data_IF_732446685492
#
_entry.id   IF_732446685492
#
_cell.length_a   1.000
_cell.length_b   1.000
_cell.length_c   1.000
_cell.angle_alpha   90.00
_cell.angle_beta   90.00
_cell.angle_gamma   90.00
#
_symmetry.space_group_name_H-M   'P 1'
#
loop_
_entity.id
_entity.type
_entity.pdbx_description
1 polymer ?
#
# COMPACT_ATOMS: atom_id res chain seq x y z
N UNK A 1 7.04 -10.97 15.40
CA UNK A 1 8.51 -11.21 14.89
C UNK A 1 9.68 -9.99 14.18
N UNK A 2 9.64 -9.25 14.56
CA UNK A 2 10.96 -8.19 13.80
C UNK A 2 12.05 -8.02 13.39
N UNK A 3 12.15 -9.31 12.21
CA UNK A 3 13.21 -9.92 11.47
C UNK A 3 14.44 -8.67 11.36
N UNK A 4 15.65 -8.83 11.70
CA UNK A 4 16.62 -8.29 11.29
C UNK A 4 17.42 -8.06 9.48
N UNK A 5 15.96 -6.95 8.92
CA UNK A 5 15.84 -6.96 7.62
C UNK A 5 16.80 -5.36 7.59
N UNK A 6 17.98 -5.43 6.56
CA UNK A 6 18.49 -4.16 6.48
C UNK A 6 19.28 -3.59 7.77
N UNK A 7 20.68 -4.26 8.28
CA UNK A 7 21.20 -4.09 9.15
C UNK A 7 22.56 -3.03 8.53
N UNK A 8 23.37 -3.56 7.31
CA UNK A 8 24.25 -2.64 7.11
C UNK A 8 24.09 -1.43 5.97
N UNK A 9 23.88 -2.05 4.93
CA UNK A 9 23.71 -0.60 3.81
C UNK A 9 21.66 -0.27 4.05
N UNK A 10 21.67 0.73 4.33
CA UNK A 10 20.20 0.55 4.11
C UNK A 10 19.44 2.04 4.02
N UNK A 11 18.62 2.43 2.93
CA UNK A 11 17.67 3.74 2.70
C UNK A 11 16.30 3.60 3.53
N UNK A 12 16.35 4.92 4.13
CA UNK A 12 15.62 5.04 5.20
C UNK A 12 14.81 6.63 4.84
N UNK A 13 13.20 6.36 4.38
CA UNK A 13 12.22 7.31 3.40
C UNK A 13 11.10 7.76 4.57
N UNK A 14 10.89 9.15 4.60
CA UNK A 14 10.24 9.62 5.59
C UNK A 14 9.03 10.93 4.79
N UNK A 15 8.25 11.15 4.95
CA UNK A 15 7.49 11.86 4.49
C UNK A 15 7.30 13.18 5.13
N UNK A 16 8.57 13.76 5.52
CA UNK A 16 8.85 14.81 6.34
C UNK A 16 9.73 14.63 6.62
N UNK A 17 10.40 15.61 7.90
CA UNK A 17 11.86 15.28 8.37
C UNK A 17 12.05 13.97 9.08
N UNK A 18 13.49 13.66 8.98
CA UNK A 18 13.69 12.24 9.50
C UNK A 18 13.49 12.42 10.73
N UNK A 19 12.90 11.01 11.23
CA UNK A 19 12.91 10.65 12.59
C UNK A 19 11.32 11.58 13.79
N UNK A 20 10.65 12.47 12.84
CA UNK A 20 9.50 13.49 13.29
C UNK A 20 8.76 13.09 12.25
N UNK A 21 8.60 12.76 10.71
CA UNK A 21 7.67 12.82 10.17
C UNK A 21 7.29 10.99 9.73
N UNK A 22 5.91 11.00 8.95
CA UNK A 22 5.60 9.80 9.04
C UNK A 22 7.00 8.58 8.21
N UNK A 23 7.25 7.81 8.96
CA UNK A 23 7.65 6.55 7.98
C UNK A 23 7.55 5.72 6.91
N UNK A 24 7.85 5.87 6.29
CA UNK A 24 7.40 5.18 4.48
C UNK A 24 8.27 3.84 5.04
N UNK A 25 9.29 3.93 5.32
CA UNK A 25 10.24 2.41 5.04
C UNK A 25 11.78 2.74 5.15
N UNK A 26 11.83 0.90 5.33
CA UNK A 26 13.36 1.11 5.09
C UNK A 26 13.39 0.24 3.88
N UNK A 27 14.57 0.64 2.97
CA UNK A 27 15.09 -0.40 2.15
C UNK A 27 16.35 -1.10 1.81
N UNK A 28 16.81 -1.89 1.45
CA UNK A 28 17.83 -2.57 1.12
C UNK A 28 17.99 -4.11 0.14
N UNK A 29 19.13 -4.26 -0.21
CA UNK A 29 19.88 -4.96 -1.24
C UNK A 29 19.03 -4.83 -2.69
N UNK A 30 18.69 -5.42 -3.65
CA UNK A 30 18.13 -5.59 -4.74
C UNK A 30 16.84 -5.30 -4.85
N UNK A 31 16.01 -4.80 -3.95
CA UNK A 31 14.30 -4.44 -4.11
C UNK A 31 14.26 -3.03 -4.05
N UNK A 32 13.72 -2.55 -4.86
CA UNK A 32 13.52 -0.97 -5.02
C UNK A 32 12.25 -0.87 -4.43
N UNK A 33 12.26 0.42 -4.18
CA UNK A 33 11.16 1.22 -3.26
C UNK A 33 9.73 1.25 -4.14
N UNK A 34 10.29 1.33 -5.19
CA UNK A 34 8.73 1.45 -6.51
C UNK A 34 8.65 3.42 -6.24
N UNK A 35 7.16 3.79 -6.70
CA UNK A 35 6.64 4.90 -6.43
C UNK A 35 6.43 5.56 -5.45
N UNK A 36 7.14 6.39 -4.84
CA UNK A 36 6.76 6.89 -3.72
C UNK A 36 5.96 8.29 -4.05
N UNK A 37 5.35 8.71 -2.90
CA UNK A 37 4.00 10.05 -3.11
C UNK A 37 4.48 10.55 -1.96
N UNK A 38 4.89 11.83 -1.37
CA UNK A 38 4.79 12.68 -0.21
C UNK A 38 3.72 13.44 -0.21
N UNK A 39 3.03 13.89 0.36
CA UNK A 39 1.89 14.43 1.00
C UNK A 39 2.31 16.10 2.02
N UNK A 40 3.06 15.88 2.88
CA UNK A 40 3.61 16.71 3.70
C UNK A 40 4.36 18.01 3.20
N UNK A 41 4.83 17.89 1.68
CA UNK A 41 5.63 19.04 1.37
C UNK A 41 6.65 18.73 1.25
N UNK A 42 7.37 17.71 2.36
CA UNK A 42 8.79 16.99 2.64
C UNK A 42 8.68 15.72 2.54
N UNK A 43 10.12 15.39 1.47
CA UNK A 43 10.25 14.09 1.69
C UNK A 43 12.04 13.48 1.82
N UNK A 44 12.31 13.38 2.87
CA UNK A 44 13.42 13.50 3.20
C UNK A 44 14.05 11.40 3.15
N UNK A 45 15.14 11.36 2.75
CA UNK A 45 15.88 10.13 2.56
C UNK A 45 17.45 10.36 3.49
N UNK A 46 17.88 9.02 4.53
CA UNK A 46 18.54 9.26 5.15
C UNK A 46 19.56 7.57 4.49
N UNK A 47 20.48 7.65 4.01
CA UNK A 47 21.24 6.43 3.64
C UNK A 47 22.38 6.32 4.49
N UNK A 48 21.98 4.96 4.39
CA UNK A 48 23.08 4.69 5.79
C UNK A 48 23.87 3.45 5.06
N UNK A 49 25.70 3.48 5.49
CA UNK A 49 26.16 2.46 4.75
C UNK A 49 27.47 2.22 5.62
N UNK A 50 28.01 1.31 6.10
CA UNK A 50 28.86 0.43 6.67
C UNK A 50 30.35 0.60 6.24
N UNK A 51 31.29 0.81 6.44
CA UNK A 51 32.64 0.06 6.02
C UNK A 51 33.14 -0.75 4.94
N UNK A 52 32.30 -1.52 4.80
CA UNK A 52 32.06 -2.99 4.22
C UNK A 52 32.00 -2.81 2.92
N UNK A 53 31.69 -3.78 1.86
CA UNK A 53 31.83 -4.08 0.73
C UNK A 53 30.29 -2.94 0.02
N UNK A 54 31.10 -2.50 -0.89
CA UNK A 54 29.84 -1.24 -1.29
C UNK A 54 29.24 -1.76 -2.79
N UNK A 55 28.18 -1.05 -2.99
CA UNK A 55 27.24 -1.16 -4.37
C UNK A 55 27.05 -0.58 -4.89
N UNK A 56 26.30 -0.76 -6.30
CA UNK A 56 26.27 0.17 -6.81
C UNK A 56 25.56 1.52 -6.85
N UNK A 57 25.09 1.71 -5.48
CA UNK A 57 23.80 2.42 -4.78
C UNK A 57 22.38 2.60 -5.57
N UNK A 58 22.16 3.72 -5.60
CA UNK A 58 20.72 4.24 -5.91
C UNK A 58 20.19 5.33 -6.91
N UNK A 59 19.71 5.30 -8.10
CA UNK A 59 19.53 6.12 -8.61
C UNK A 59 17.35 6.29 -8.46
N UNK A 60 17.17 7.79 -8.54
CA UNK A 60 15.74 8.38 -8.34
C UNK A 60 15.36 9.50 -8.82
N UNK A 61 14.27 9.76 -9.46
CA UNK A 61 13.74 10.96 -9.72
C UNK A 61 12.62 11.27 -9.01
N UNK A 62 12.30 12.35 -8.80
CA UNK A 62 11.28 13.11 -8.32
C UNK A 62 10.14 13.87 -9.18
N UNK A 63 9.26 14.30 -9.16
CA UNK A 63 8.49 15.48 -9.63
C UNK A 63 7.16 15.72 -8.64
N UNK A 64 7.07 16.92 -8.89
CA UNK A 64 5.66 17.53 -8.09
C UNK A 64 4.88 17.89 -8.74
N UNK A 65 3.66 17.42 -7.68
CA UNK A 65 2.52 17.03 -8.84
C UNK A 65 2.16 18.80 -8.27
N UNK A 66 1.51 19.73 -9.29
CA UNK A 66 0.73 20.92 -9.38
C UNK A 66 -1.35 20.95 -9.04
N UNK A 67 -2.17 20.86 -8.09
CA UNK A 67 -2.94 20.85 -7.89
C UNK A 67 -3.52 22.07 -9.09
N UNK A 68 -4.04 21.64 -10.34
CA UNK A 68 -5.19 22.16 -11.16
C UNK A 68 -6.23 21.78 -10.66
N UNK A 69 -7.01 22.14 -9.63
CA UNK A 69 -8.44 21.93 -9.26
C UNK A 69 -9.11 22.89 -10.11
N UNK A 70 -10.02 21.98 -11.02
CA UNK A 70 -11.62 22.25 -11.66
C UNK A 70 -12.86 22.62 -10.45
N UNK A 71 -13.43 24.18 -10.44
CA UNK A 71 -14.62 24.34 -9.77
C UNK A 71 -15.52 23.21 -9.60
N UNK A 72 -15.06 22.32 -10.62
CA UNK A 72 -15.87 21.08 -10.22
C UNK A 72 -15.72 19.65 -9.48
N UNK A 73 -14.80 19.71 -8.95
CA UNK A 73 -13.55 19.02 -8.76
C UNK A 73 -14.53 18.29 -7.30
N UNK A 74 -15.22 16.93 -7.79
CA UNK A 74 -15.20 15.82 -6.98
C UNK A 74 -14.53 15.35 -6.46
N UNK A 75 -14.47 15.03 -5.14
CA UNK A 75 -13.24 13.81 -4.46
C UNK A 75 -13.67 12.55 -4.42
N UNK A 76 -13.96 11.97 -5.54
CA UNK A 76 -14.19 11.17 -5.81
C UNK A 76 -13.70 9.71 -6.84
N UNK A 77 -12.46 10.83 -7.00
CA UNK A 77 -11.22 10.23 -7.81
C UNK A 77 -10.96 8.81 -7.44
N UNK A 78 -10.64 7.43 -8.39
CA UNK A 78 -9.84 6.63 -8.29
C UNK A 78 -8.46 6.26 -7.22
N UNK A 79 -8.17 5.76 -6.66
CA UNK A 79 -7.05 6.08 -5.96
C UNK A 79 -6.09 4.76 -5.95
N UNK A 80 -6.41 4.27 -6.97
CA UNK A 80 -5.24 3.53 -7.63
C UNK A 80 -5.82 1.41 -7.68
N UNK A 81 -6.60 1.35 -7.10
CA UNK A 81 -6.80 -0.08 -6.92
C UNK A 81 -6.58 -0.75 -8.71
N UNK A 82 -7.95 -0.13 -9.06
CA UNK A 82 -7.90 -0.55 -10.80
C UNK A 82 -6.79 -0.31 -11.69
N UNK A 83 -6.34 1.06 -11.86
CA UNK A 83 -5.54 1.91 -12.61
C UNK A 83 -4.07 0.89 -12.30
N UNK A 84 -3.53 0.56 -11.20
CA UNK A 84 -2.84 -0.39 -10.68
C UNK A 84 -1.31 0.97 -10.48
N UNK A 85 -1.88 2.11 -9.85
CA UNK A 85 -1.43 3.29 -9.37
C UNK A 85 -0.74 2.84 -7.79
N UNK A 86 -1.57 1.88 -7.25
CA UNK A 86 -1.19 1.06 -6.18
C UNK A 86 -0.31 -0.21 -6.51
N UNK A 87 0.47 -0.16 -5.98
CA UNK A 87 1.46 -1.36 -6.51
C UNK A 87 1.02 -2.84 -5.47
N UNK A 88 0.94 -3.91 -5.93
CA UNK A 88 0.58 -5.13 -5.20
C UNK A 88 0.90 -4.98 -3.69
N UNK A 89 2.65 -4.45 -3.86
CA UNK A 89 3.34 -4.68 -2.48
C UNK A 89 2.52 -4.34 -1.30
N UNK A 90 2.05 -3.57 -1.58
CA UNK A 90 1.23 -2.52 -0.32
C UNK A 90 -0.25 -2.72 -0.47
N UNK A 91 -0.64 -4.12 -0.92
CA UNK A 91 -1.55 -4.94 -0.45
C UNK A 91 -1.52 -6.12 0.10
N UNK A 92 -2.02 -6.20 1.16
CA UNK A 92 -2.02 -7.25 2.55
C UNK A 92 -3.02 -7.74 2.85
N UNK A 93 -3.22 -9.19 3.32
CA UNK A 93 -4.06 -9.68 3.85
C UNK A 93 -3.88 -10.77 5.40
N UNK A 94 -5.04 -11.38 5.72
CA UNK A 94 -4.29 -12.17 6.80
C UNK A 94 -4.18 -13.32 6.36
N UNK A 95 -5.06 -13.32 5.53
CA UNK A 95 -4.56 -15.05 4.36
C UNK A 95 -5.24 -14.60 3.31
N UNK A 96 -4.91 -15.84 2.54
CA UNK A 96 -5.49 -16.04 1.34
C UNK A 96 -5.47 -17.40 0.78
N UNK A 97 -6.37 -18.22 0.53
CA UNK A 97 -6.59 -19.16 -0.05
C UNK A 97 -5.97 -20.65 -1.34
N UNK A 98 -5.46 -19.29 -2.04
CA UNK A 98 -4.73 -19.71 -2.77
C UNK A 98 -3.85 -19.06 -3.57
N UNK A 99 -2.80 -18.79 -4.56
CA UNK A 99 -2.35 -18.03 -5.40
C UNK A 99 -3.59 -17.40 -6.69
N UNK A 100 -4.24 -18.79 -6.70
CA UNK A 100 -5.16 -18.14 -7.61
C UNK A 100 -6.72 -17.15 -6.96
N UNK A 101 -6.60 -16.71 -5.54
CA UNK A 101 -7.01 -15.99 -4.87
C UNK A 101 -6.67 -15.27 -3.62
N UNK A 102 -5.52 -15.08 -4.83
CA UNK A 102 -4.28 -13.70 -3.64
C UNK A 102 -4.59 -12.72 -3.42
N UNK A 103 -4.15 -11.31 -2.78
CA UNK A 103 -4.48 -10.63 -2.26
C UNK A 103 -3.97 -9.54 -3.37
N UNK A 104 -3.56 -9.24 -4.18
CA UNK A 104 -3.09 -8.86 -5.21
C UNK A 104 -4.86 -9.20 -6.37
N UNK A 105 -5.26 -9.97 -6.22
CA UNK A 105 -6.31 -9.88 -6.72
C UNK A 105 -7.67 -9.67 -6.72
N UNK A 106 -7.49 -8.61 -5.40
CA UNK A 106 -8.54 -7.61 -4.87
C UNK A 106 -9.08 -6.51 -5.95
N UNK A 107 -8.10 -5.85 -6.77
CA UNK A 107 -8.64 -5.13 -7.41
C UNK A 107 -9.95 -4.84 -8.10
N UNK A 108 -9.97 -3.77 -8.09
CA UNK A 108 -11.64 -3.36 -8.83
C UNK A 108 -11.17 -4.01 -10.64
N UNK A 109 -12.44 -4.66 -11.11
CA UNK A 109 -12.21 -5.40 -12.36
C UNK A 109 -11.35 -6.28 -12.94
N UNK A 110 -10.33 -7.41 -11.78
CA UNK A 110 -9.81 -7.99 -11.90
C UNK A 110 -10.03 -8.74 -13.23
N UNK A 111 -9.26 -9.17 -13.86
CA UNK A 111 -10.00 -10.31 -15.19
C UNK A 111 -10.58 -11.46 -14.20
N UNK A 112 -9.90 -12.07 -13.78
CA UNK A 112 -10.08 -13.54 -13.37
C UNK A 112 -9.86 -14.00 -11.49
N UNK A 113 -11.01 -14.29 -10.77
CA UNK A 113 -11.34 -14.48 -9.13
C UNK A 113 -11.43 -13.20 -8.74
N UNK A 114 -10.73 -13.19 -7.57
CA UNK A 114 -10.91 -12.43 -6.43
C UNK A 114 -10.08 -12.45 -4.90
N UNK A 115 -9.51 -11.73 -4.24
CA UNK A 115 -9.06 -12.21 -3.27
C UNK A 115 -10.78 -12.83 -2.15
N UNK A 116 -10.02 -13.91 -1.47
CA UNK A 116 -10.71 -14.99 -0.97
C UNK A 116 -9.64 -15.30 0.54
N UNK A 117 -10.08 -14.93 1.36
CA UNK A 117 -9.14 -15.71 2.68
C UNK A 117 -9.41 -17.16 2.77
N UNK A 118 -8.40 -17.52 3.50
CA UNK A 118 -7.86 -19.26 3.59
C UNK A 118 -8.87 -20.05 4.46
N UNK A 119 -9.33 -19.23 5.33
CA UNK A 119 -10.75 -19.33 6.21
C UNK A 119 -11.89 -18.34 6.07
N UNK A 120 -13.30 -19.28 6.47
CA UNK A 120 -14.55 -18.23 6.52
C UNK A 120 -14.49 -17.50 7.71
N UNK A 121 -13.86 -16.84 8.51
CA UNK A 121 -13.96 -16.45 9.49
C UNK A 121 -13.92 -14.73 9.97
N UNK A 122 -14.54 -14.32 10.66
CA UNK A 122 -14.69 -12.86 10.79
C UNK A 122 -13.73 -11.50 11.50
N UNK A 123 -12.52 -12.68 11.64
CA UNK A 123 -11.29 -12.35 11.94
C UNK A 123 -10.34 -11.88 10.82
N UNK A 124 -10.58 -12.29 9.22
CA UNK A 124 -10.43 -12.56 8.10
C UNK A 124 -10.08 -10.57 7.85
N UNK A 125 -9.11 -10.13 7.16
CA UNK A 125 -8.97 -9.28 6.73
C UNK A 125 -8.31 -8.45 5.60
N UNK A 126 -8.31 -7.75 4.42
CA UNK A 126 -7.17 -7.18 3.74
C UNK A 126 -7.50 -5.32 3.92
N UNK A 127 -6.06 -5.05 3.85
CA UNK A 127 -5.59 -3.75 3.56
C UNK A 127 -4.59 -3.35 2.27
N UNK A 128 -5.36 -2.14 2.06
CA UNK A 128 -3.82 -1.58 1.55
C UNK A 128 -3.61 -0.39 2.12
N UNK A 129 -1.91 -0.16 2.55
CA UNK A 129 -1.42 0.27 3.68
C UNK A 129 -0.67 1.88 2.39
N UNK A 130 -1.88 2.53 3.12
CA UNK A 130 -1.50 3.88 2.69
C UNK A 130 -1.05 4.35 4.29
N UNK A 131 -0.20 4.66 4.51
CA UNK A 131 0.16 6.30 5.98
C UNK A 131 0.07 7.37 5.95
N UNK A 132 -1.50 7.57 5.01
CA UNK A 132 -2.12 8.70 4.87
C UNK A 132 -3.17 8.54 4.76
N UNK A 133 -4.26 9.96 5.11
CA UNK A 133 -5.36 10.20 5.86
C UNK A 133 -6.38 10.72 4.53
N UNK A 134 -6.97 9.73 3.47
CA UNK A 134 -7.66 9.98 2.45
C UNK A 134 -8.56 9.57 2.78
N UNK A 135 -9.97 10.35 3.01
CA UNK A 135 -12.02 10.04 2.78
C UNK A 135 -11.63 9.31 1.81
N UNK A 136 -11.98 7.96 1.43
CA UNK A 136 -11.84 7.39 0.51
C UNK A 136 -13.62 6.95 0.24
N UNK A 137 -14.46 6.41 -0.85
CA UNK A 137 -15.14 5.47 -0.87
C UNK A 137 -15.06 4.43 -1.63
N UNK A 138 -15.34 3.35 -0.94
CA UNK A 138 -15.16 2.04 -1.11
C UNK A 138 -16.14 1.49 -1.89
N UNK A 139 -15.78 1.23 -2.97
CA UNK A 139 -16.34 -0.20 -3.82
C UNK A 139 -16.02 -1.44 -4.00
N UNK A 140 -16.83 -2.32 -3.42
CA UNK A 140 -16.14 -3.27 -3.25
C UNK A 140 -17.31 -4.39 -4.59
N UNK A 141 -16.70 -5.52 -4.94
CA UNK A 141 -17.48 -6.30 -6.19
C UNK A 141 -16.98 -7.46 -5.66
N UNK A 142 -18.48 -8.24 -5.69
CA UNK A 142 -18.14 -10.26 -5.38
C UNK A 142 -17.46 -10.62 -6.80
N UNK A 143 -16.65 -11.18 -6.65
CA UNK A 143 -15.78 -12.42 -7.31
C UNK A 143 -16.65 -13.55 -7.62
N UNK A 144 -17.23 -13.73 -9.33
CA UNK A 144 -17.10 -15.24 -9.41
C UNK A 144 -16.35 -16.06 -10.21
N UNK A 145 -16.48 -17.17 -9.11
CA UNK A 145 -15.19 -18.40 -9.68
C UNK A 145 -15.61 -18.75 -11.35
N UNK A 146 -14.60 -18.78 -11.51
CA UNK A 146 -14.23 -19.13 -13.20
C UNK A 146 -14.78 -20.81 -13.20
N UNK A 147 -14.41 -21.88 -12.29
CA UNK A 147 -14.34 -22.92 -11.82
C UNK A 147 -15.66 -23.15 -11.25
N UNK A 148 -15.90 -22.61 -10.56
CA UNK A 148 -17.71 -23.13 -9.67
C UNK A 148 -19.11 -22.20 -10.01
N UNK A 149 -19.98 -22.60 -10.42
CA UNK A 149 -20.96 -21.74 -10.96
C UNK A 149 -21.66 -20.79 -9.96
N UNK A 150 -21.26 -21.06 -8.71
CA UNK A 150 -21.60 -20.52 -7.50
C UNK A 150 -21.09 -18.68 -6.80
N UNK A 151 -21.72 -17.92 -6.92
CA UNK A 151 -21.35 -16.86 -6.28
C UNK A 151 -21.75 -16.57 -4.81
N UNK A 152 -20.20 -16.14 -4.28
CA UNK A 152 -20.08 -16.16 -2.66
C UNK A 152 -21.07 -14.48 -2.52
N UNK A 153 -21.70 -14.22 -1.94
CA UNK A 153 -21.95 -12.91 -1.85
C UNK A 153 -21.45 -12.68 -0.35
N UNK A 154 -20.45 -11.26 -0.46
CA UNK A 154 -20.35 -10.75 1.20
C UNK A 154 -21.00 -10.36 1.71
N UNK A 155 -21.55 -10.83 2.84
CA UNK A 155 -22.88 -10.60 3.69
C UNK A 155 -22.84 -9.01 4.36
N UNK A 156 -21.79 -8.56 4.12
CA UNK A 156 -21.40 -7.65 5.34
C UNK A 156 -19.39 -7.47 5.38
N UNK A 157 -18.93 -5.84 5.16
CA UNK A 157 -17.60 -5.95 5.35
C UNK A 157 -17.54 -4.90 6.59
N UNK A 158 -17.04 -4.68 7.17
CA UNK A 158 -16.78 -3.94 8.20
C UNK A 158 -15.69 -3.26 7.57
N UNK A 159 -15.70 -1.75 7.68
CA UNK A 159 -14.18 -0.82 7.26
C UNK A 159 -13.69 -0.20 8.44
N UNK A 160 -12.66 -0.20 8.70
CA UNK A 160 -12.06 -0.27 9.69
C UNK A 160 -11.10 0.78 9.73
N UNK A 161 -11.26 2.15 9.54
CA UNK A 161 -10.15 3.28 9.19
C UNK A 161 -9.31 3.77 10.45
N UNK A 162 -8.10 2.98 10.64
CA UNK A 162 -7.09 3.19 11.30
C UNK A 162 -6.71 4.80 10.94
N UNK A 163 -7.46 6.25 12.00
CA UNK A 163 -6.61 7.16 11.84
C UNK A 163 -6.16 7.65 12.86
N UNK A 164 -4.36 7.90 12.91
CA UNK A 164 -3.83 8.08 13.74
C UNK A 164 -4.04 9.28 14.09
N UNK A 165 -4.20 9.76 15.10
CA UNK A 165 -4.79 10.84 15.83
C UNK A 165 -3.30 10.98 16.74
N UNK A 166 -2.50 11.91 16.00
CA UNK A 166 -1.03 12.92 16.83
C UNK A 166 -1.48 13.51 18.42
N UNK A 167 -1.61 13.08 19.31
CA UNK A 167 -2.02 13.88 20.28
C UNK A 167 -0.89 14.40 20.94
N UNK A 168 -0.23 15.63 20.44
CA UNK A 168 0.64 16.52 21.10
C UNK A 168 0.16 17.04 22.20
N UNK A 169 1.27 16.58 23.31
CA UNK A 169 1.21 17.18 24.80
C UNK A 169 1.93 18.29 24.46
#
# INVERSE_FOLDING_TARGET
PGGMFCRYDRLEIWDGFPDVGPHIGRYCGQKTPGRIRSSSGILSMVFYTDSAIAKEGFSANYSVLQSSVSEDFKCMEALGMESGEVHSDQITASSQYSTNWSAERSRLNYPENGWTPGEDSYREWIQHAKYRLRVSVVRSKSSSSSTSLEPRPLSSLKLSFFSYKIKIM
#
